data_IF_174236865249
#
_entry.id   IF_174236865249
#
_cell.length_a   1.000
_cell.length_b   1.000
_cell.length_c   1.000
_cell.angle_alpha   90.00
_cell.angle_beta   90.00
_cell.angle_gamma   90.00
#
_symmetry.space_group_name_H-M   'P 1'
#
loop_
_entity.id
_entity.type
_entity.pdbx_description
1 polymer ?
#
# COMPACT_ATOMS: atom_id res chain seq x y z
N UNK A 1 -4.19 -20.07 4.65
CA UNK A 1 -5.17 -19.78 5.35
C UNK A 1 -5.94 -18.60 4.20
N UNK A 2 -5.69 -17.83 3.67
CA UNK A 2 -6.71 -17.29 1.94
C UNK A 2 -7.54 -18.17 1.20
N UNK A 3 -6.99 -19.04 0.69
CA UNK A 3 -7.82 -20.21 0.56
C UNK A 3 -9.07 -20.86 1.06
N UNK A 4 -8.94 -21.12 2.40
CA UNK A 4 -10.18 -21.25 3.55
C UNK A 4 -10.94 -20.65 3.63
N UNK A 5 -11.05 -19.60 3.08
CA UNK A 5 -12.50 -18.44 2.97
C UNK A 5 -13.20 -18.95 1.75
N UNK A 6 -14.47 -19.41 2.48
CA UNK A 6 -15.68 -19.31 1.50
C UNK A 6 -15.85 -17.97 0.63
N UNK A 7 -15.97 -18.32 -0.91
CA UNK A 7 -16.96 -16.76 -1.24
C UNK A 7 -18.07 -16.89 -1.52
N UNK A 8 -18.19 -15.34 -0.98
CA UNK A 8 -19.48 -14.61 -0.58
C UNK A 8 -20.04 -13.58 -1.58
N UNK A 9 -21.07 -13.98 -1.73
CA UNK A 9 -22.17 -13.44 -3.20
C UNK A 9 -22.18 -14.12 -4.05
N UNK A 10 -22.57 -13.92 -5.20
CA UNK A 10 -22.60 -14.14 -6.79
C UNK A 10 -21.26 -13.26 -7.17
N UNK A 11 -20.91 -12.25 -6.94
CA UNK A 11 -20.00 -11.57 -7.45
C UNK A 11 -19.16 -10.64 -6.58
N UNK A 12 -18.89 -10.39 -5.50
CA UNK A 12 -18.37 -10.18 -4.24
C UNK A 12 -17.29 -10.46 -3.83
N UNK A 13 -17.48 -11.77 -3.44
CA UNK A 13 -15.55 -12.41 -2.87
C UNK A 13 -15.62 -13.67 -3.54
N UNK A 14 -14.91 -13.73 -4.43
CA UNK A 14 -14.38 -14.54 -5.22
C UNK A 14 -13.48 -15.77 -4.52
N UNK A 15 -13.05 -16.97 -4.29
CA UNK A 15 -11.93 -17.79 -4.37
C UNK A 15 -10.65 -17.44 -4.68
N UNK A 16 -10.00 -17.24 -3.56
CA UNK A 16 -8.59 -16.90 -3.77
C UNK A 16 -7.98 -17.93 -4.29
N UNK A 17 -7.63 -18.21 -5.70
CA UNK A 17 -6.86 -19.63 -6.06
C UNK A 17 -5.33 -19.23 -6.27
N UNK A 18 -4.81 -18.16 -6.11
CA UNK A 18 -3.28 -17.59 -5.84
C UNK A 18 -3.48 -17.48 -4.59
N UNK A 19 -1.64 -17.06 -4.54
CA UNK A 19 -1.01 -17.46 -3.29
C UNK A 19 -1.39 -15.72 -2.83
N UNK A 20 -2.27 -14.69 -1.73
CA UNK A 20 -1.98 -13.68 -1.39
C UNK A 20 -1.05 -12.84 -0.82
N UNK A 21 -0.06 -13.87 -0.64
CA UNK A 21 0.97 -13.25 0.17
C UNK A 21 2.31 -12.83 -0.83
N UNK A 22 2.06 -13.80 -1.90
CA UNK A 22 3.19 -13.76 -3.56
C UNK A 22 2.62 -12.45 -3.84
N UNK A 23 1.40 -11.55 -3.85
CA UNK A 23 0.65 -10.53 -4.62
C UNK A 23 0.83 -10.70 -6.30
N UNK A 24 1.34 -11.85 -6.75
CA UNK A 24 1.52 -12.28 -7.74
C UNK A 24 -0.04 -12.33 -9.15
N UNK A 25 0.22 -11.53 -10.42
CA UNK A 25 -0.74 -11.27 -11.00
C UNK A 25 -2.25 -10.31 -10.39
N UNK A 26 -1.42 -9.66 -9.27
CA UNK A 26 -2.64 -8.66 -8.85
C UNK A 26 -3.59 -8.04 -9.40
N UNK A 27 -4.81 -8.05 -9.76
CA UNK A 27 -4.97 -6.91 -10.53
C UNK A 27 -5.85 -5.67 -9.36
N UNK A 28 -6.36 -4.32 -10.34
CA UNK A 28 -6.56 -3.51 -9.15
C UNK A 28 -8.11 -4.15 -8.45
N UNK A 29 -8.83 -4.98 -9.05
CA UNK A 29 -9.97 -5.39 -7.79
C UNK A 29 -9.42 -6.89 -6.91
N UNK A 30 -8.40 -6.97 -7.30
CA UNK A 30 -7.94 -8.56 -6.23
C UNK A 30 -7.60 -7.48 -4.78
N UNK A 31 -6.72 -6.05 -5.20
CA UNK A 31 -6.41 -5.34 -3.98
C UNK A 31 -8.30 -4.85 -2.87
N UNK A 32 -9.13 -4.79 -4.11
CA UNK A 32 -10.39 -4.55 -3.40
C UNK A 32 -10.87 -5.27 -2.65
N UNK A 33 -10.76 -6.56 -3.40
CA UNK A 33 -11.48 -7.89 -2.85
C UNK A 33 -10.28 -7.82 -1.29
N UNK A 34 -9.29 -8.08 -1.28
CA UNK A 34 -8.61 -8.22 -0.20
C UNK A 34 -8.45 -6.92 1.29
N UNK A 35 -9.23 -5.56 0.21
CA UNK A 35 -8.89 -4.88 1.70
C UNK A 35 -10.32 -4.17 1.73
N UNK A 36 -11.20 -4.06 0.63
CA UNK A 36 -12.39 -3.43 1.03
C UNK A 36 -13.54 -4.11 1.74
N UNK A 37 -14.33 -4.66 1.21
CA UNK A 37 -15.06 -5.57 1.36
C UNK A 37 -15.05 -6.94 2.41
N UNK A 38 -13.76 -7.27 1.73
CA UNK A 38 -13.38 -8.35 2.96
C UNK A 38 -12.05 -8.24 4.01
N UNK A 39 -11.61 -7.05 4.54
CA UNK A 39 -10.99 -7.24 5.44
C UNK A 39 -11.42 -7.52 6.45
N UNK A 40 -12.45 -7.32 7.07
CA UNK A 40 -13.44 -7.77 8.20
C UNK A 40 -13.42 -9.44 8.22
N UNK A 41 -13.39 -9.92 7.27
CA UNK A 41 -14.14 -11.34 6.92
C UNK A 41 -12.51 -12.04 6.18
N UNK A 42 -11.73 -11.73 5.56
CA UNK A 42 -10.74 -12.42 5.11
C UNK A 42 -9.26 -12.10 5.50
N UNK A 43 -9.20 -10.61 5.81
CA UNK A 43 -7.29 -10.29 6.16
C UNK A 43 -8.19 -10.77 7.69
N UNK A 44 -8.89 -10.04 8.73
CA UNK A 44 -8.73 -10.43 9.82
C UNK A 44 -8.48 -12.14 9.95
N UNK A 45 -9.07 -12.96 9.89
CA UNK A 45 -9.61 -13.97 10.37
C UNK A 45 -8.23 -14.73 9.59
N UNK A 46 -7.57 -14.34 8.31
CA UNK A 46 -6.13 -14.92 7.50
C UNK A 46 -5.02 -14.42 9.04
N UNK A 47 -5.16 -13.06 9.33
CA UNK A 47 -4.13 -12.72 10.71
C UNK A 47 -4.28 -12.97 12.00
N UNK A 48 -5.46 -13.54 12.08
CA UNK A 48 -5.75 -13.90 14.39
C UNK A 48 -4.85 -14.74 14.68
N UNK A 49 -4.29 -14.81 15.17
CA UNK A 49 -3.26 -15.92 15.88
C UNK A 49 -1.97 -15.98 15.09
N UNK A 50 -1.26 -15.61 13.75
CA UNK A 50 -0.98 -15.60 13.22
C UNK A 50 0.68 -15.06 13.58
N UNK A 51 0.85 -14.07 14.72
CA UNK A 51 1.56 -13.02 15.42
C UNK A 51 1.46 -13.19 16.88
N UNK A 52 2.89 -13.01 17.68
CA UNK A 52 2.47 -13.16 18.91
C UNK A 52 1.90 -11.80 19.61
N UNK A 53 1.49 -11.80 20.65
CA UNK A 53 0.76 -11.17 21.07
C UNK A 53 1.58 -9.99 21.91
N UNK A 54 1.61 -8.48 21.98
CA UNK A 54 0.40 -7.79 21.85
C UNK A 54 -0.18 -7.55 19.66
N UNK A 55 1.19 -7.73 19.34
CA UNK A 55 0.84 -7.31 17.87
C UNK A 55 0.51 -8.09 16.63
N UNK A 56 -0.14 -9.17 17.49
CA UNK A 56 -1.64 -9.35 16.64
C UNK A 56 -2.46 -8.82 16.74
N UNK A 57 -3.04 -7.93 17.85
CA UNK A 57 -4.00 -7.18 18.13
C UNK A 57 -3.82 -6.37 17.47
N UNK A 58 -2.80 -5.29 17.79
CA UNK A 58 -2.12 -4.15 17.16
C UNK A 58 -2.16 -4.21 15.63
N UNK A 59 -1.69 -5.17 14.83
CA UNK A 59 -1.89 -5.33 13.32
C UNK A 59 -3.22 -5.55 13.00
N UNK A 60 -4.47 -6.03 13.79
CA UNK A 60 -5.91 -6.41 13.21
C UNK A 60 -6.67 -4.87 13.44
N UNK A 61 -5.85 -4.16 14.92
CA UNK A 61 -6.62 -2.89 14.93
C UNK A 61 -6.16 -1.97 13.93
N UNK A 62 -4.79 -1.98 13.57
CA UNK A 62 -4.64 -0.89 12.29
C UNK A 62 -5.63 -1.23 11.19
N UNK A 63 -5.42 -2.83 10.09
CA UNK A 63 -6.21 -2.89 9.31
C UNK A 63 -7.92 -2.67 9.64
N UNK A 64 -8.09 -3.05 10.77
CA UNK A 64 -9.80 -2.22 10.64
C UNK A 64 -9.83 -0.71 10.71
N UNK A 65 -8.83 0.18 10.88
CA UNK A 65 -8.89 1.55 10.73
C UNK A 65 -8.89 1.80 9.65
N UNK A 66 -7.21 1.36 8.72
CA UNK A 66 -7.77 1.35 7.55
C UNK A 66 -8.83 1.07 6.26
N UNK A 67 -9.70 0.03 6.82
CA UNK A 67 -10.93 -0.32 6.23
C UNK A 67 -12.12 0.97 6.63
N UNK A 68 -12.15 1.37 7.46
CA UNK A 68 -12.49 2.22 7.95
C UNK A 68 -12.74 3.84 7.63
N UNK A 69 -11.07 4.15 7.16
CA UNK A 69 -10.34 5.36 6.46
C UNK A 69 -10.92 4.92 5.04
N UNK A 70 -10.94 3.94 4.12
CA UNK A 70 -11.13 3.29 3.08
C UNK A 70 -12.64 3.13 2.59
N UNK A 71 -13.33 2.91 3.74
CA UNK A 71 -14.87 2.78 3.63
C UNK A 71 -15.54 4.12 2.93
N UNK A 72 -15.53 4.99 4.45
CA UNK A 72 -15.39 6.06 4.40
C UNK A 72 -14.86 7.41 3.30
N UNK A 73 -13.90 7.39 2.60
CA UNK A 73 -12.95 7.78 1.28
C UNK A 73 -13.89 7.28 0.34
N UNK A 74 -14.41 6.29 0.00
CA UNK A 74 -15.09 6.22 -1.20
C UNK A 74 -16.74 6.11 -0.83
N UNK A 75 -17.30 6.63 -0.01
CA UNK A 75 -18.50 7.48 -0.04
C UNK A 75 -18.88 8.15 -1.19
N UNK A 76 -20.12 7.59 -2.06
CA UNK A 76 -20.61 8.22 -3.05
C UNK A 76 -21.30 9.58 -2.22
N UNK A 77 -21.82 9.70 -1.26
CA UNK A 77 -21.99 11.03 -0.93
C UNK A 77 -21.54 11.31 0.35
N UNK A 78 -20.93 12.57 0.50
CA UNK A 78 -20.12 13.32 1.71
C UNK A 78 -21.24 14.22 2.26
N UNK A 79 -21.11 14.13 3.89
CA UNK A 79 -21.72 15.41 4.54
C UNK A 79 -21.07 15.82 5.39
N UNK A 80 -21.19 16.69 6.11
CA UNK A 80 -20.22 17.05 7.07
C UNK A 80 -20.40 16.39 8.23
N UNK A 81 -21.21 15.06 8.89
CA UNK A 81 -21.27 14.04 9.57
C UNK A 81 -20.38 13.12 9.00
N UNK A 82 -20.56 12.84 7.78
CA UNK A 82 -19.14 11.72 7.20
C UNK A 82 -18.21 12.24 6.86
N UNK A 83 -17.75 13.43 6.96
CA UNK A 83 -16.48 14.03 6.77
C UNK A 83 -15.64 14.28 8.17
N UNK A 84 -16.79 14.23 9.26
CA UNK A 84 -16.07 14.37 10.60
C UNK A 84 -15.38 12.32 10.94
N UNK A 85 -16.48 11.59 10.92
CA UNK A 85 -16.16 10.99 10.76
C UNK A 85 -14.98 10.04 9.55
N UNK A 86 -14.77 10.72 8.99
CA UNK A 86 -13.51 10.08 7.88
C UNK A 86 -12.28 10.83 8.25
N UNK A 87 -12.34 12.36 8.97
CA UNK A 87 -11.14 13.06 9.77
C UNK A 87 -10.68 12.37 10.85
N UNK A 88 -11.93 11.76 11.77
CA UNK A 88 -11.24 11.17 13.12
C UNK A 88 -10.84 9.80 12.71
N UNK A 89 -11.31 8.82 11.85
CA UNK A 89 -10.73 7.60 11.77
C UNK A 89 -9.66 8.19 11.11
N UNK A 90 -9.05 9.31 9.71
CA UNK A 90 -7.63 9.25 9.25
C UNK A 90 -6.61 9.51 10.55
N UNK A 91 -7.30 9.95 11.39
CA UNK A 91 -6.72 10.25 12.72
C UNK A 91 -6.61 9.42 13.38
N UNK A 92 -7.50 8.19 13.91
CA UNK A 92 -6.91 7.20 14.38
C UNK A 92 -6.14 6.14 13.34
N UNK A 93 -6.40 6.22 12.29
CA UNK A 93 -5.01 5.59 11.32
C UNK A 93 -4.03 5.66 11.61
N UNK A 94 -3.62 6.62 11.31
CA UNK A 94 -2.51 8.05 11.65
C UNK A 94 -1.94 7.38 12.83
N UNK A 95 -2.44 7.13 14.15
CA UNK A 95 -1.66 6.61 15.59
C UNK A 95 -1.65 5.56 15.44
N UNK A 96 -1.97 4.61 14.66
CA UNK A 96 -2.40 2.74 14.72
C UNK A 96 -0.80 2.67 14.35
N UNK A 97 -0.79 3.90 12.71
CA UNK A 97 0.49 2.93 12.02
C UNK A 97 1.86 4.00 12.47
N UNK A 98 1.58 4.77 13.43
CA UNK A 98 3.14 5.46 14.01
C UNK A 98 3.65 4.13 15.32
N UNK A 99 2.07 3.88 16.18
CA UNK A 99 2.78 2.57 16.95
C UNK A 99 3.14 1.39 16.28
N UNK A 100 2.17 0.70 15.04
CA UNK A 100 2.78 -0.06 14.45
C UNK A 100 4.67 0.03 14.06
N UNK A 101 4.80 1.24 13.48
CA UNK A 101 6.30 1.34 12.76
C UNK A 101 7.41 1.55 14.13
N UNK A 102 6.64 2.08 15.60
CA UNK A 102 7.51 2.27 16.61
C UNK A 102 7.93 0.90 17.42
N UNK A 103 6.84 0.41 18.01
CA UNK A 103 6.57 -0.89 18.70
C UNK A 103 6.79 -1.98 17.93
N UNK A 104 5.89 -2.38 16.89
CA UNK A 104 5.80 -3.56 16.38
C UNK A 104 6.92 -3.54 15.57
N UNK A 105 6.96 -2.81 14.26
CA UNK A 105 8.29 -3.15 12.90
C UNK A 105 9.07 -3.45 13.86
N UNK A 106 9.72 -2.88 14.99
CA UNK A 106 11.49 -3.52 15.65
C UNK A 106 11.56 -4.70 16.12
N UNK A 107 10.22 -5.38 16.55
CA UNK A 107 10.28 -6.63 16.76
C UNK A 107 10.33 -7.75 16.08
N UNK A 108 10.09 -7.53 14.86
CA UNK A 108 10.18 -8.30 13.15
C UNK A 108 11.53 -8.11 12.40
N UNK A 109 11.87 -8.89 12.60
CA UNK A 109 13.46 -9.11 11.81
C UNK A 109 12.71 -9.20 10.36
N UNK A 110 12.67 -8.25 9.33
CA UNK A 110 12.36 -8.35 7.81
C UNK A 110 13.36 -8.23 6.81
N UNK A 111 12.94 -8.77 5.79
CA UNK A 111 14.30 -9.04 4.89
C UNK A 111 13.77 -8.89 3.08
N UNK A 112 14.14 -8.29 2.74
CA UNK A 112 13.89 -7.91 1.17
C UNK A 112 13.05 -9.30 0.88
N UNK A 113 11.76 -8.78 -0.07
CA UNK A 113 11.35 -10.46 -0.52
C UNK A 113 12.38 -10.36 -1.53
N UNK A 114 12.39 -12.07 -2.50
CA UNK A 114 12.92 -12.17 -3.70
C UNK A 114 12.54 -11.40 -4.45
N UNK A 115 11.24 -11.15 -4.78
CA UNK A 115 11.21 -10.20 -6.17
C UNK A 115 12.16 -9.14 -6.04
N UNK A 116 11.78 -7.86 -4.78
CA UNK A 116 12.77 -6.61 -4.35
C UNK A 116 14.23 -7.33 -4.71
N UNK A 117 14.81 -7.67 -4.45
CA UNK A 117 15.96 -8.29 -4.56
C UNK A 117 16.49 -8.93 -6.42
N UNK A 118 15.39 -9.43 -7.06
CA UNK A 118 15.95 -9.64 -8.77
C UNK A 118 15.52 -8.17 -9.06
N UNK A 119 14.62 -7.23 -8.63
CA UNK A 119 14.31 -6.08 -9.03
C UNK A 119 15.48 -5.12 -8.84
N UNK A 120 16.28 -5.09 -7.63
CA UNK A 120 17.41 -4.41 -7.30
C UNK A 120 18.65 -4.54 -8.04
N UNK A 121 19.03 -5.89 -8.44
CA UNK A 121 19.81 -6.49 -9.12
C UNK A 121 19.62 -6.21 -10.85
N UNK A 122 18.59 -6.37 -11.32
CA UNK A 122 18.36 -5.98 -12.27
C UNK A 122 18.51 -3.95 -12.53
N UNK A 123 18.16 -2.89 -11.76
CA UNK A 123 18.56 -1.73 -11.37
C UNK A 123 19.96 -1.64 -11.46
N UNK A 124 20.78 -2.54 -11.20
CA UNK A 124 21.88 -2.53 -10.92
C UNK A 124 22.75 -2.57 -11.66
N UNK A 125 22.36 -4.11 -12.98
CA UNK A 125 22.76 -4.07 -13.91
C UNK A 125 22.66 -2.93 -15.02
N UNK A 126 21.47 -2.84 -14.71
CA UNK A 126 21.03 -1.71 -15.91
C UNK A 126 22.28 -0.21 -15.49
N UNK A 127 22.21 0.13 -14.47
CA UNK A 127 23.24 1.28 -14.70
C UNK A 127 24.65 0.70 -14.54
N UNK A 128 25.12 -0.69 -14.15
CA UNK A 128 26.44 -0.66 -14.92
C UNK A 128 26.75 -0.48 -16.41
N UNK A 129 25.46 -0.79 -16.87
CA UNK A 129 25.48 -0.71 -18.41
C UNK A 129 25.40 0.48 -19.20
N UNK A 130 24.86 1.18 -18.09
CA UNK A 130 24.58 2.96 -18.75
C UNK A 130 25.72 3.44 -18.12
N UNK A 131 26.76 2.74 -16.88
CA UNK A 131 27.90 3.42 -16.70
C UNK A 131 29.09 3.02 -17.65
N UNK A 132 28.72 2.10 -18.16
CA UNK A 132 29.82 1.07 -18.88
C UNK A 132 29.98 1.90 -20.74
N UNK A 133 28.43 2.29 -20.83
CA UNK A 133 28.45 3.58 -21.88
C UNK A 133 28.44 4.86 -21.86
N UNK A 134 28.62 5.21 -20.64
CA UNK A 134 29.68 5.97 -20.34
C UNK A 134 31.13 6.63 -20.12
N UNK A 135 31.65 5.20 -19.65
CA UNK A 135 33.42 4.72 -19.28
C UNK A 135 33.90 4.33 -20.65
N UNK A 136 33.20 4.50 -21.73
CA UNK A 136 33.73 4.29 -22.87
C UNK A 136 35.06 5.34 -23.02
N UNK A 137 34.84 6.42 -22.18
CA UNK A 137 35.92 7.44 -22.87
C UNK A 137 37.49 7.22 -21.80
N UNK A 138 37.19 6.35 -20.72
CA UNK A 138 39.05 6.02 -19.98
C UNK A 138 38.96 4.70 -19.31
N UNK A 139 40.33 3.70 -19.80
CA UNK A 139 40.15 2.49 -19.77
C UNK A 139 40.37 1.89 -18.10
N UNK A 140 40.09 0.47 -18.30
CA UNK A 140 41.00 -0.62 -17.31
C UNK A 140 40.67 -0.02 -16.06
N UNK A 141 39.88 -1.09 -15.18
CA UNK A 141 40.03 -2.25 -14.37
C UNK A 141 38.80 -3.39 -14.47
N UNK A 142 39.53 -4.78 -14.30
CA UNK A 142 38.18 -5.72 -13.87
C UNK A 142 36.87 -5.49 -13.16
N UNK A 143 35.68 -5.93 -13.10
CA UNK A 143 34.67 -6.00 -11.75
C UNK A 143 34.86 -6.73 -11.02
N UNK A 144 35.76 -6.68 -9.93
CA UNK A 144 35.26 -7.79 -8.42
C UNK A 144 33.70 -7.90 -8.39
N UNK A 145 33.40 -8.99 -8.31
CA UNK A 145 31.82 -9.22 -7.94
C UNK A 145 31.83 -9.54 -6.16
N UNK A 146 31.19 -8.45 -5.50
CA UNK A 146 30.83 -8.75 -4.39
C UNK A 146 29.42 -9.66 -4.04
N UNK A 147 29.45 -10.70 -4.78
CA UNK A 147 28.74 -11.83 -3.97
C UNK A 147 28.63 -11.91 -2.66
N UNK A 148 28.11 -11.01 -1.97
CA UNK A 148 26.99 -11.90 -0.53
C UNK A 148 26.94 -11.54 0.69
N UNK A 149 27.23 -9.81 0.38
CA UNK A 149 26.66 -8.96 1.89
C UNK A 149 25.44 -8.35 1.92
N UNK A 150 24.92 -8.18 0.50
CA UNK A 150 23.40 -7.63 0.65
C UNK A 150 22.21 -8.14 0.28
N UNK A 151 22.23 -9.67 0.39
CA UNK A 151 20.98 -10.86 0.64
C UNK A 151 20.67 -10.64 1.82
N UNK A 152 21.04 -10.12 3.24
CA UNK A 152 20.62 -10.14 4.61
C UNK A 152 20.35 -8.96 5.00
N UNK A 153 20.51 -7.43 4.00
CA UNK A 153 19.65 -6.02 4.51
C UNK A 153 18.64 -6.48 5.01
N UNK A 154 18.49 -6.22 6.50
CA UNK A 154 16.86 -5.86 7.02
C UNK A 154 16.65 -4.14 6.77
N UNK A 155 15.23 -5.05 6.01
CA UNK A 155 14.55 -3.72 5.90
C UNK A 155 13.50 -2.93 6.83
N UNK A 156 13.48 -2.23 7.32
CA UNK A 156 12.82 -1.49 8.37
C UNK A 156 11.48 -0.90 8.04
N UNK A 157 10.53 -0.54 8.11
CA UNK A 157 9.11 0.17 7.60
C UNK A 157 9.73 1.70 7.98
N UNK A 158 9.54 2.46 6.98
CA UNK A 158 9.59 3.96 7.12
C UNK A 158 8.17 4.75 6.58
N UNK A 159 8.01 5.43 7.73
CA UNK A 159 6.36 6.49 7.59
C UNK A 159 6.61 7.78 6.68
N UNK A 160 8.20 7.66 6.31
CA UNK A 160 7.94 9.05 5.70
C UNK A 160 7.80 9.17 4.17
N UNK A 161 7.37 8.02 3.63
CA UNK A 161 6.60 7.45 2.36
C UNK A 161 5.63 8.87 2.05
N UNK A 162 5.80 9.58 1.07
CA UNK A 162 5.02 10.56 0.45
C UNK A 162 3.43 10.01 1.14
N UNK A 163 3.44 8.76 0.16
CA UNK A 163 2.05 8.45 0.51
C UNK A 163 1.09 8.73 1.94
N UNK A 164 1.76 8.15 3.05
CA UNK A 164 1.01 8.22 3.90
C UNK A 164 0.61 10.04 4.46
N UNK A 165 1.03 10.63 3.99
CA UNK A 165 1.14 12.21 3.98
C UNK A 165 -0.11 12.80 3.56
N UNK A 166 -0.06 12.09 2.09
CA UNK A 166 -1.03 12.25 1.05
C UNK A 166 -2.15 11.96 1.51
N UNK A 167 -2.69 11.27 2.72
CA UNK A 167 -3.82 10.61 2.85
C UNK A 167 -4.38 11.61 3.58
N UNK A 168 -3.99 12.74 4.32
CA UNK A 168 -4.59 14.05 5.05
C UNK A 168 -5.20 14.76 3.79
N UNK A 169 -4.81 14.67 2.65
CA UNK A 169 -5.33 15.71 1.73
C UNK A 169 -6.57 15.23 0.96
N UNK A 170 -6.65 14.30 1.35
CA UNK A 170 -8.08 13.81 0.90
C UNK A 170 -8.95 14.29 1.52
N UNK A 171 -9.16 14.67 2.57
CA UNK A 171 -10.80 15.65 3.21
C UNK A 171 -10.38 17.09 2.66
N UNK A 172 -9.46 17.25 2.04
CA UNK A 172 -9.93 19.19 1.51
C UNK A 172 -10.22 18.69 0.01
N UNK A 173 -9.25 17.49 -0.58
CA UNK A 173 -10.00 17.37 -2.12
C UNK A 173 -11.53 17.08 -2.16
N UNK A 174 -11.82 16.51 -1.08
CA UNK A 174 -13.52 16.21 -1.05
C UNK A 174 -13.96 17.11 -0.84
N UNK A 175 -13.92 17.95 -0.02
CA UNK A 175 -14.30 19.16 0.68
C UNK A 175 -14.36 20.01 -0.84
N UNK A 176 -13.22 19.68 -1.57
CA UNK A 176 -13.22 21.06 -2.60
C UNK A 176 -13.91 20.90 -4.04
N UNK A 177 -13.90 19.44 -4.11
CA UNK A 177 -14.28 18.52 -5.33
C UNK A 177 -15.20 17.47 -5.09
N UNK A 178 -15.67 17.28 -4.14
CA UNK A 178 -17.05 16.09 -3.76
C UNK A 178 -16.06 14.93 -4.01
N UNK A 179 -16.62 13.56 -4.18
CA UNK A 179 -16.37 12.35 -3.97
C UNK A 179 -14.97 12.06 -5.06
N UNK A 180 -13.88 10.89 -4.63
CA UNK A 180 -12.81 10.47 -4.92
C UNK A 180 -12.94 9.59 -6.36
N UNK A 181 -14.30 9.27 -6.29
CA UNK A 181 -14.81 8.20 -7.61
C UNK A 181 -15.22 9.36 -8.64
N UNK A 182 -14.37 9.54 -9.66
CA UNK A 182 -15.09 10.46 -10.91
C UNK A 182 -13.91 11.40 -10.90
N UNK A 183 -12.63 11.61 -11.00
CA UNK A 183 -11.79 12.88 -11.82
C UNK A 183 -11.96 12.75 -12.81
N UNK A 184 -12.59 13.11 -13.65
CA UNK A 184 -12.62 13.81 -15.16
C UNK A 184 -11.91 15.09 -15.08
N UNK A 185 -10.35 14.89 -15.28
CA UNK A 185 -9.84 15.58 -15.75
C UNK A 185 -10.38 17.11 -16.96
N UNK A 186 -11.68 17.15 -17.10
CA UNK A 186 -12.13 18.02 -18.41
C UNK A 186 -12.14 19.25 -18.37
N UNK A 187 -10.83 19.74 -18.34
CA UNK A 187 -10.98 21.28 -18.55
C UNK A 187 -12.15 21.63 -18.97
N UNK A 188 -12.82 22.40 -17.93
CA UNK A 188 -14.37 23.68 -18.48
C UNK A 188 -13.57 24.79 -19.40
N UNK A 189 -13.41 24.34 -20.78
CA UNK A 189 -12.72 25.57 -21.59
C UNK A 189 -14.56 26.66 -21.08
N UNK A 190 -13.69 27.37 -19.94
CA UNK A 190 -14.58 28.96 -20.60
C UNK A 190 -14.56 29.52 -21.78
N UNK A 191 -16.35 29.21 -22.19
CA UNK A 191 -16.58 30.14 -23.56
C UNK A 191 -16.74 31.44 -22.81
N UNK A 192 -15.67 32.46 -23.76
CA UNK A 192 -16.18 33.86 -23.16
C UNK A 192 -17.22 34.32 -23.87
N UNK A 193 -18.15 34.50 -23.83
CA UNK A 193 -19.53 35.08 -23.91
C UNK A 193 -18.83 36.44 -24.53
N UNK A 194 -18.27 36.77 -25.93
CA UNK A 194 -18.52 38.05 -26.07
C UNK A 194 -19.45 38.99 -26.34
N UNK A 195 -19.45 39.90 -25.60
CA UNK A 195 -20.84 40.88 -26.04
C UNK A 195 -19.60 41.86 -26.42
#
# INVERSE_FOLDING_TARGET
RFRLIDPFGRDTIRRFSHNVSEMKKFAARDFEDVLQASSLRCMIPALEGLLPQPHDINIRNLLIAATEVHSLAKLRLHTEVTLHDLEAALLKYGHLIRDFATETCPCFKTTKTPKEREAAARRKAKQAARAATNALATSSMPPQQPQSKEDNIEVYYSLTRPKFHALFYWLKDIRLFGTLEGFSALRVRRQSALS
#
